data_IF_758486179077
#
_entry.id   IF_758486179077
#
_cell.length_a   1.000
_cell.length_b   1.000
_cell.length_c   1.000
_cell.angle_alpha   90.00
_cell.angle_beta   90.00
_cell.angle_gamma   90.00
#
_symmetry.space_group_name_H-M   'P 1'
#
loop_
_entity.id
_entity.type
_entity.pdbx_description
1 polymer ?
#
# COMPACT_ATOMS: atom_id res chain seq x y z
N UNK A 1 -41.97 1.57 -26.90
CA UNK A 1 -41.04 0.70 -25.95
C UNK A 1 -40.34 2.39 -24.55
N UNK A 2 -41.38 2.11 -23.34
CA UNK A 2 -41.22 3.39 -22.78
C UNK A 2 -39.83 2.83 -22.00
N UNK A 3 -39.11 4.52 -22.03
CA UNK A 3 -37.58 4.77 -21.45
C UNK A 3 -38.18 4.48 -20.72
N UNK A 4 -38.00 3.64 -19.40
CA UNK A 4 -37.48 3.80 -17.91
C UNK A 4 -36.40 4.70 -17.82
N UNK A 5 -36.90 6.04 -17.29
CA UNK A 5 -36.28 7.06 -16.87
C UNK A 5 -36.05 6.78 -15.56
N UNK A 6 -34.67 6.13 -15.20
CA UNK A 6 -33.52 6.07 -14.16
C UNK A 6 -33.39 7.61 -13.27
N UNK A 7 -34.15 8.24 -11.93
CA UNK A 7 -33.74 9.20 -11.69
C UNK A 7 -32.46 9.18 -11.15
N UNK A 8 -31.71 10.42 -11.33
CA UNK A 8 -30.31 10.88 -11.33
C UNK A 8 -29.60 10.48 -10.13
N UNK A 9 -30.70 9.84 -8.94
CA UNK A 9 -30.61 9.94 -7.68
C UNK A 9 -30.23 8.65 -7.69
N UNK A 10 -31.04 7.87 -8.19
CA UNK A 10 -30.50 6.13 -8.36
C UNK A 10 -29.38 6.01 -9.10
N UNK A 11 -28.84 6.43 -10.10
CA UNK A 11 -28.04 6.80 -11.04
C UNK A 11 -26.56 6.79 -10.07
N UNK A 12 -26.77 7.90 -9.25
CA UNK A 12 -25.76 8.33 -8.16
C UNK A 12 -25.76 7.48 -7.06
N UNK A 13 -26.49 6.59 -6.47
CA UNK A 13 -26.56 5.54 -5.49
C UNK A 13 -25.58 4.38 -6.30
N UNK A 14 -26.12 4.25 -7.12
CA UNK A 14 -25.25 2.83 -8.15
C UNK A 14 -23.88 3.20 -8.39
N UNK A 15 -23.42 4.13 -8.75
CA UNK A 15 -22.15 4.97 -9.18
C UNK A 15 -21.17 4.88 -7.42
N UNK A 16 -22.05 4.91 -6.29
CA UNK A 16 -21.17 5.29 -5.05
C UNK A 16 -20.70 3.99 -4.81
N UNK A 17 -21.77 2.74 -5.25
CA UNK A 17 -21.38 1.55 -4.69
C UNK A 17 -20.46 1.05 -5.18
N UNK A 18 -19.57 1.54 -6.64
CA UNK A 18 -18.86 0.90 -7.52
C UNK A 18 -17.36 0.67 -6.83
N UNK A 19 -16.10 -0.19 -7.28
CA UNK A 19 -15.19 0.02 -6.08
C UNK A 19 -13.92 0.51 -7.47
N UNK A 20 -14.03 0.46 -8.84
CA UNK A 20 -13.27 0.97 -9.61
C UNK A 20 -14.14 1.72 -10.91
N UNK A 21 -13.13 2.55 -11.27
CA UNK A 21 -13.40 3.86 -11.87
C UNK A 21 -13.93 3.04 -13.31
N UNK A 22 -12.99 2.19 -13.90
CA UNK A 22 -13.49 1.24 -15.00
C UNK A 22 -14.82 1.03 -14.89
N UNK A 23 -15.27 0.71 -13.90
CA UNK A 23 -17.14 -0.03 -14.10
C UNK A 23 -17.87 1.65 -13.85
N UNK A 24 -17.17 2.19 -13.20
CA UNK A 24 -18.07 3.62 -13.19
C UNK A 24 -17.95 3.98 -14.75
N UNK A 25 -16.96 4.04 -15.59
CA UNK A 25 -17.09 3.91 -17.31
C UNK A 25 -17.67 3.45 -17.86
N UNK A 26 -17.82 1.95 -17.47
CA UNK A 26 -18.52 0.77 -18.20
C UNK A 26 -19.81 1.38 -17.96
N UNK A 27 -20.34 1.20 -16.27
CA UNK A 27 -21.73 2.11 -16.52
C UNK A 27 -22.11 3.07 -16.79
N UNK A 28 -21.43 4.23 -17.33
CA UNK A 28 -21.65 5.06 -17.94
C UNK A 28 -22.31 5.15 -19.52
N UNK A 29 -21.67 3.87 -20.11
CA UNK A 29 -22.20 3.52 -21.30
C UNK A 29 -23.61 2.42 -21.47
N UNK A 30 -23.96 1.91 -20.11
CA UNK A 30 -25.14 1.27 -20.42
C UNK A 30 -26.93 1.66 -20.44
N UNK A 31 -26.45 3.29 -20.08
CA UNK A 31 -27.93 4.26 -20.58
C UNK A 31 -27.57 6.11 -20.37
N UNK A 32 -28.50 6.67 -20.88
CA UNK A 32 -28.29 7.86 -21.36
C UNK A 32 -28.61 8.84 -19.80
N UNK A 33 -29.22 8.03 -18.50
CA UNK A 33 -28.65 8.87 -17.39
C UNK A 33 -27.64 8.71 -16.89
N UNK A 34 -26.96 7.43 -16.67
CA UNK A 34 -25.58 7.26 -16.44
C UNK A 34 -24.60 7.89 -16.80
N UNK A 35 -24.73 8.43 -18.70
CA UNK A 35 -23.84 9.01 -19.35
C UNK A 35 -23.52 10.35 -18.75
N UNK A 36 -25.15 11.12 -19.08
CA UNK A 36 -25.18 12.77 -18.32
C UNK A 36 -24.50 12.96 -16.98
N UNK A 37 -24.86 11.76 -15.74
CA UNK A 37 -24.21 11.86 -14.56
C UNK A 37 -22.67 11.80 -14.79
N UNK A 38 -22.30 10.93 -15.41
CA UNK A 38 -20.79 10.52 -15.57
C UNK A 38 -19.92 11.78 -16.23
N UNK A 39 -20.68 12.11 -17.27
CA UNK A 39 -19.75 13.02 -18.27
C UNK A 39 -19.79 14.75 -17.65
N UNK A 40 -20.74 15.10 -16.64
CA UNK A 40 -20.57 16.16 -15.62
C UNK A 40 -19.42 16.07 -14.47
N UNK A 41 -18.27 17.07 -15.14
CA UNK A 41 -17.44 17.16 -14.10
C UNK A 41 -17.23 17.26 -12.74
N UNK A 42 -18.34 17.93 -12.01
CA UNK A 42 -18.44 17.56 -10.67
C UNK A 42 -18.92 16.61 -10.26
N UNK A 43 -20.09 15.70 -10.96
CA UNK A 43 -20.49 14.24 -10.58
C UNK A 43 -19.64 13.27 -10.57
N UNK A 44 -18.63 13.30 -11.77
CA UNK A 44 -17.69 12.81 -11.71
C UNK A 44 -16.51 12.63 -11.07
N UNK A 45 -16.04 13.56 -10.38
CA UNK A 45 -15.38 13.81 -8.75
C UNK A 45 -15.65 13.28 -7.81
N UNK A 46 -17.18 13.57 -7.62
CA UNK A 46 -18.15 12.97 -6.27
C UNK A 46 -17.78 11.30 -6.82
N UNK A 47 -18.23 10.71 -8.15
CA UNK A 47 -18.26 9.24 -8.02
C UNK A 47 -16.71 8.49 -7.87
N UNK A 48 -15.56 9.21 -8.61
CA UNK A 48 -14.29 8.74 -7.88
C UNK A 48 -13.73 9.13 -6.61
N UNK A 49 -14.06 10.17 -5.56
CA UNK A 49 -14.24 9.94 -4.23
C UNK A 49 -14.89 8.85 -3.59
N UNK A 50 -15.73 8.82 -4.10
CA UNK A 50 -16.81 7.34 -3.44
C UNK A 50 -15.93 6.06 -3.71
N UNK A 51 -15.47 6.42 -4.77
CA UNK A 51 -14.73 5.05 -5.13
C UNK A 51 -13.24 4.53 -4.27
N UNK A 52 -12.38 5.58 -4.18
CA UNK A 52 -11.35 5.72 -2.90
C UNK A 52 -11.71 5.40 -1.89
N UNK A 53 -13.35 5.86 -1.11
CA UNK A 53 -13.43 5.49 0.07
C UNK A 53 -14.02 4.08 -0.16
N UNK A 54 -14.26 3.70 -1.36
CA UNK A 54 -14.61 1.91 -0.67
C UNK A 54 -13.51 1.22 -0.84
N UNK A 55 -12.19 1.90 -1.42
CA UNK A 55 -10.82 1.26 -1.63
C UNK A 55 -9.77 1.44 -0.29
N UNK A 56 -10.15 2.49 0.27
CA UNK A 56 -9.61 2.26 2.14
C UNK A 56 -10.61 2.05 2.74
N UNK A 57 -10.22 0.97 4.16
CA UNK A 57 -11.15 0.91 4.81
C UNK A 57 -10.42 0.76 6.19
N UNK A 58 -11.03 1.66 7.26
CA UNK A 58 -10.49 1.36 8.57
C UNK A 58 -10.26 0.36 8.91
N UNK A 59 -10.90 -0.69 8.93
CA UNK A 59 -10.81 -2.12 9.43
C UNK A 59 -9.49 -2.51 8.68
N UNK A 60 -8.64 -3.48 9.68
CA UNK A 60 -7.30 -4.19 9.25
C UNK A 60 -8.04 -4.93 8.38
N UNK A 61 -7.28 -5.02 7.17
CA UNK A 61 -7.31 -6.01 5.93
C UNK A 61 -7.39 -7.22 5.79
N UNK A 62 -8.15 -7.98 5.50
CA UNK A 62 -8.30 -9.32 5.06
C UNK A 62 -7.91 -9.89 3.77
N UNK A 63 -8.05 -11.12 4.13
CA UNK A 63 -6.97 -11.67 3.48
C UNK A 63 -7.39 -11.71 1.59
N UNK A 64 -8.99 -11.96 2.09
CA UNK A 64 -9.85 -11.80 0.70
C UNK A 64 -9.82 -9.91 -0.31
N UNK A 65 -9.75 -9.28 0.68
CA UNK A 65 -9.08 -7.89 0.04
C UNK A 65 -7.63 -7.44 -0.24
N UNK A 66 -6.85 -8.30 0.33
CA UNK A 66 -5.66 -8.33 -0.33
C UNK A 66 -5.47 -9.06 -1.22
N UNK A 67 -5.92 -10.12 -1.37
CA UNK A 67 -5.49 -11.32 -2.53
C UNK A 67 -6.53 -10.48 -3.59
N UNK A 68 -7.57 -9.66 -3.43
CA UNK A 68 -8.28 -8.89 -4.67
C UNK A 68 -6.78 -7.40 -4.86
N UNK A 69 -6.43 -7.12 -4.19
CA UNK A 69 -5.78 -5.61 -4.33
C UNK A 69 -4.45 -6.28 -5.03
N UNK A 70 -4.01 -7.52 -4.87
CA UNK A 70 -2.31 -7.69 -4.52
C UNK A 70 -2.52 -9.16 -6.54
N UNK A 71 -3.37 -9.95 -5.87
CA UNK A 71 -3.79 -10.80 -7.23
C UNK A 71 -3.78 -12.35 -5.87
N UNK A 72 -4.37 -12.96 -6.53
CA UNK A 72 -5.01 -14.67 -5.86
C UNK A 72 -3.82 -15.16 -5.55
N UNK A 73 -3.40 -15.47 -4.51
CA UNK A 73 -2.29 -16.69 -3.80
C UNK A 73 -1.06 -15.87 -3.53
N UNK A 74 -1.21 -14.41 -3.46
CA UNK A 74 0.00 -13.80 -3.68
C UNK A 74 0.43 -13.84 -1.66
N UNK A 75 -0.13 -14.05 -1.53
CA UNK A 75 0.05 -14.17 0.37
C UNK A 75 1.08 -14.52 0.80
N UNK A 76 2.34 -13.79 1.30
CA UNK A 76 2.83 -14.85 2.21
C UNK A 76 2.91 -14.93 3.55
N UNK A 77 2.82 -16.43 4.41
CA UNK A 77 1.60 -16.41 5.12
C UNK A 77 3.19 -17.52 6.05
N UNK A 78 3.63 -16.83 6.97
CA UNK A 78 4.89 -17.10 7.81
C UNK A 78 4.03 -18.25 9.24
N UNK A 79 4.88 -19.14 9.19
CA UNK A 79 4.54 -19.92 10.62
C UNK A 79 5.25 -19.38 11.65
N UNK A 80 4.75 -20.10 13.41
CA UNK A 80 5.44 -19.37 14.04
C UNK A 80 6.78 -19.64 14.51
N UNK A 81 7.43 -20.96 13.85
CA UNK A 81 9.34 -20.83 13.79
C UNK A 81 9.37 -19.33 12.97
N UNK A 82 8.95 -18.88 11.84
CA UNK A 82 9.94 -18.49 10.88
C UNK A 82 9.12 -16.77 11.24
N UNK A 83 8.86 -16.66 12.69
CA UNK A 83 8.58 -14.84 13.28
C UNK A 83 9.40 -15.18 14.72
N UNK A 84 9.90 -16.30 14.91
CA UNK A 84 10.77 -16.42 15.95
C UNK A 84 11.05 -15.03 16.65
N UNK A 85 10.98 -14.40 17.24
CA UNK A 85 11.66 -13.09 17.53
C UNK A 85 10.93 -12.12 17.73
N UNK A 86 9.67 -11.99 16.87
CA UNK A 86 8.76 -11.16 16.78
C UNK A 86 7.89 -11.27 17.66
N UNK A 87 7.51 -10.00 18.89
CA UNK A 87 6.85 -10.16 20.00
C UNK A 87 5.61 -9.19 19.88
N UNK A 88 5.95 -8.17 18.70
CA UNK A 88 4.75 -7.66 19.00
C UNK A 88 3.36 -8.14 18.57
N UNK A 89 2.47 -8.26 19.44
CA UNK A 89 1.20 -9.38 19.10
C UNK A 89 0.32 -9.06 17.89
N UNK A 90 0.22 -7.97 17.48
CA UNK A 90 -0.76 -7.34 16.22
C UNK A 90 -0.29 -7.66 15.03
N UNK A 91 1.30 -7.46 15.12
CA UNK A 91 2.05 -8.10 13.78
C UNK A 91 1.73 -9.59 13.61
N UNK A 92 2.53 -10.25 14.78
CA UNK A 92 2.22 -11.71 14.44
C UNK A 92 0.76 -12.20 14.30
N UNK A 93 -0.30 -11.69 14.95
CA UNK A 93 -1.80 -11.97 14.57
C UNK A 93 -1.97 -11.60 12.84
N UNK A 94 -1.81 -10.61 12.45
CA UNK A 94 -1.71 -9.97 11.01
C UNK A 94 -1.36 -11.58 10.29
N UNK A 95 0.40 -11.53 10.40
CA UNK A 95 0.93 -12.44 9.67
C UNK A 95 0.60 -13.91 9.63
N UNK A 96 0.16 -14.35 10.94
CA UNK A 96 -0.43 -15.86 11.03
C UNK A 96 -1.70 -16.22 10.59
N UNK A 97 -2.42 -15.13 10.93
CA UNK A 97 -3.70 -15.10 9.88
C UNK A 97 -4.30 -14.63 8.88
N UNK A 98 -3.43 -13.75 8.31
CA UNK A 98 -3.55 -12.86 7.23
C UNK A 98 -2.28 -13.35 5.99
N UNK A 99 -1.05 -12.91 6.53
CA UNK A 99 -0.13 -12.55 5.75
C UNK A 99 0.30 -11.72 4.94
N UNK A 100 1.50 -11.22 4.24
CA UNK A 100 1.50 -10.14 4.05
C UNK A 100 2.01 -10.45 2.58
N UNK A 101 1.84 -9.75 1.43
CA UNK A 101 1.68 -9.95 -0.02
C UNK A 101 3.14 -9.93 -0.87
N UNK A 102 3.68 -11.10 -1.46
CA UNK A 102 4.68 -11.49 -2.23
C UNK A 102 4.35 -10.96 -3.25
N UNK A 103 5.27 -9.51 -3.70
CA UNK A 103 4.35 -8.83 -5.19
C UNK A 103 5.84 -8.02 -5.70
N UNK A 104 5.42 -8.40 -6.65
CA UNK A 104 5.98 -6.94 -7.77
C UNK A 104 5.09 -6.35 -9.07
N UNK A 105 4.54 -5.13 -8.83
CA UNK A 105 4.57 -4.60 -10.23
C UNK A 105 5.07 -3.69 -10.73
N UNK A 106 5.09 -3.76 -12.02
CA UNK A 106 6.20 -2.81 -13.61
C UNK A 106 5.61 -1.57 -12.97
N UNK A 107 6.56 -0.39 -12.76
CA UNK A 107 6.34 1.22 -12.65
C UNK A 107 6.23 1.41 -10.83
N UNK A 108 6.11 0.38 -10.07
CA UNK A 108 6.23 0.41 -8.74
C UNK A 108 7.37 0.04 -8.09
N UNK A 109 8.35 0.73 -7.62
CA UNK A 109 9.70 0.38 -7.18
C UNK A 109 9.90 -0.63 -5.55
N UNK A 110 8.68 -0.63 -4.99
CA UNK A 110 8.33 -1.73 -3.87
C UNK A 110 8.74 -3.13 -4.53
N UNK A 111 8.84 -4.59 -4.48
CA UNK A 111 9.05 -5.65 -4.52
C UNK A 111 9.02 -5.96 -2.92
N UNK A 112 8.42 -7.51 -3.10
CA UNK A 112 8.83 -8.76 -1.72
C UNK A 112 8.48 -10.03 -2.43
N UNK A 113 8.99 -10.33 -3.70
CA UNK A 113 9.08 -11.66 -4.34
C UNK A 113 10.08 -13.09 -3.41
N UNK A 114 10.69 -12.24 -3.03
CA UNK A 114 11.47 -13.12 -1.78
C UNK A 114 10.59 -13.76 -0.17
N UNK A 115 9.52 -13.23 -0.58
CA UNK A 115 8.53 -13.77 0.59
C UNK A 115 7.92 -15.27 0.31
N UNK A 116 7.91 -15.42 -1.28
CA UNK A 116 7.33 -16.26 -1.66
C UNK A 116 7.46 -17.55 -1.33
N UNK A 117 6.64 -18.47 -0.95
CA UNK A 117 6.36 -19.96 -0.46
C UNK A 117 7.80 -20.64 -1.26
N UNK A 118 7.90 -20.80 -2.14
CA UNK A 118 9.38 -21.55 -2.61
C UNK A 118 10.61 -21.26 -2.63
N UNK A 119 10.36 -19.94 -1.48
CA UNK A 119 11.98 -20.09 -0.60
C UNK A 119 12.08 -20.62 0.64
N UNK A 120 13.16 -21.17 0.37
CA UNK A 120 12.74 -21.66 2.32
C UNK A 120 12.74 -20.14 3.19
N UNK A 121 12.61 -19.28 3.11
CA UNK A 121 12.43 -18.27 3.60
C UNK A 121 11.86 -18.12 4.30
N UNK A 122 12.28 -18.40 6.08
CA UNK A 122 11.80 -17.66 6.91
C UNK A 122 12.19 -16.53 7.16
N UNK A 123 12.04 -15.11 7.06
CA UNK A 123 12.14 -13.35 6.76
C UNK A 123 13.60 -13.66 7.35
N UNK A 124 14.81 -12.77 6.77
CA UNK A 124 15.77 -12.63 7.24
C UNK A 124 15.48 -11.78 8.11
N UNK A 125 15.87 -11.81 9.86
CA UNK A 125 15.66 -11.06 10.65
C UNK A 125 17.38 -9.91 10.84
N UNK A 126 17.45 -8.95 11.31
CA UNK A 126 18.76 -8.07 11.32
C UNK A 126 18.76 -7.32 12.86
N UNK A 127 19.87 -7.62 13.02
CA UNK A 127 19.90 -6.57 14.51
C UNK A 127 20.19 -5.27 13.86
N UNK A 128 20.35 -4.23 14.74
CA UNK A 128 20.66 -3.32 14.57
C UNK A 128 21.66 -3.14 15.96
N UNK A 129 23.16 -2.56 15.63
CA UNK A 129 23.94 -2.50 16.76
C UNK A 129 23.77 -1.54 17.32
N UNK A 130 24.84 -1.25 18.11
CA UNK A 130 25.11 -0.27 18.65
C UNK A 130 26.06 1.20 18.35
N UNK A 131 26.43 0.26 16.96
CA UNK A 131 27.21 0.88 16.02
C UNK A 131 26.35 1.71 14.71
N UNK A 132 24.62 1.49 14.82
CA UNK A 132 24.32 1.81 14.26
C UNK A 132 24.08 0.72 12.74
N UNK A 133 25.17 -0.22 12.87
CA UNK A 133 25.31 -0.88 11.66
C UNK A 133 23.84 -1.98 11.48
N UNK A 134 23.13 -2.81 10.35
CA UNK A 134 22.23 -3.74 10.72
C UNK A 134 23.33 -4.79 9.42
N UNK A 135 23.08 -5.86 10.81
CA UNK A 135 23.47 -6.74 10.45
C UNK A 135 22.87 -8.19 10.47
N UNK A 136 22.60 -9.11 9.54
CA UNK A 136 22.45 -10.12 9.34
C UNK A 136 22.70 -11.32 10.26
N UNK A 137 21.68 -12.04 10.70
CA UNK A 137 21.94 -13.09 11.75
C UNK A 137 21.23 -14.11 11.53
N UNK A 138 21.81 -15.37 11.46
CA UNK A 138 20.95 -16.94 11.78
C UNK A 138 20.62 -17.25 12.79
N UNK A 139 18.82 -17.63 12.90
CA UNK A 139 18.58 -18.17 13.68
C UNK A 139 19.14 -19.28 14.52
N UNK A 140 19.29 -19.72 15.68
CA UNK A 140 18.89 -18.68 16.94
C UNK A 140 19.89 -18.08 17.08
N UNK A 141 19.85 -16.31 17.36
CA UNK A 141 20.65 -15.64 18.23
C UNK A 141 20.28 -15.95 20.11
N UNK A 142 20.83 -16.32 20.87
CA UNK A 142 20.76 -15.96 22.15
C UNK A 142 20.10 -14.94 22.42
N UNK A 143 18.89 -14.34 22.90
CA UNK A 143 18.16 -13.42 23.19
C UNK A 143 18.60 -12.24 24.26
N UNK A 144 19.65 -12.91 25.18
CA UNK A 144 20.78 -12.08 26.21
C UNK A 144 21.39 -11.08 24.95
N UNK A 145 21.71 -11.25 23.97
CA UNK A 145 22.44 -10.08 23.09
C UNK A 145 21.95 -9.31 21.79
N UNK A 146 20.73 -9.35 21.74
CA UNK A 146 19.70 -9.29 20.59
C UNK A 146 18.76 -8.20 20.82
N UNK A 147 18.91 -6.89 21.23
CA UNK A 147 17.91 -5.90 21.83
C UNK A 147 16.91 -5.01 20.52
N UNK A 148 17.31 -5.20 19.57
CA UNK A 148 16.68 -4.89 18.29
C UNK A 148 16.81 -5.35 17.28
N UNK A 149 15.27 -5.88 17.18
CA UNK A 149 15.07 -7.30 15.72
C UNK A 149 14.17 -6.28 15.15
N UNK A 150 14.74 -6.37 13.33
CA UNK A 150 14.23 -6.42 12.21
C UNK A 150 13.72 -7.70 11.75
N UNK A 151 12.73 -7.62 11.10
CA UNK A 151 12.02 -8.39 9.76
C UNK A 151 12.27 -7.61 8.42
N UNK A 152 13.00 -8.23 7.47
CA UNK A 152 12.54 -7.96 6.17
C UNK A 152 11.75 -8.56 5.57
N UNK A 153 11.02 -7.25 4.79
CA UNK A 153 9.59 -7.59 4.02
C UNK A 153 9.46 -7.24 2.70
N UNK A 154 10.48 -6.60 2.37
CA UNK A 154 10.46 -5.72 0.82
C UNK A 154 11.26 -4.88 0.55
N UNK A 155 12.34 -4.71 -0.66
CA UNK A 155 13.16 -4.02 -1.01
C UNK A 155 12.45 -2.91 -1.98
N UNK A 156 12.66 -1.27 -1.71
CA UNK A 156 12.99 -0.81 -2.17
C UNK A 156 14.31 -0.22 -3.44
N UNK A 157 14.30 -0.49 -4.45
CA UNK A 157 15.39 -0.03 -4.91
C UNK A 157 16.69 -0.87 -4.62
N UNK A 158 17.88 -0.20 -4.08
CA UNK A 158 18.84 -0.56 -3.15
C UNK A 158 18.42 -0.49 -1.34
N UNK A 159 17.20 -0.50 -1.25
CA UNK A 159 16.92 -0.59 0.49
C UNK A 159 16.01 -1.37 0.45
N UNK A 160 15.64 -1.36 2.38
CA UNK A 160 15.03 -2.59 2.87
C UNK A 160 13.65 -1.94 3.37
N UNK A 161 13.05 -2.50 3.57
CA UNK A 161 11.79 -2.24 4.08
C UNK A 161 11.52 -3.48 5.30
N UNK A 162 11.38 -2.85 6.48
CA UNK A 162 11.94 -3.90 7.48
C UNK A 162 10.92 -3.42 8.59
N UNK A 163 10.33 -4.60 9.38
CA UNK A 163 9.68 -4.53 10.58
C UNK A 163 10.49 -4.66 11.66
N UNK A 164 10.33 -3.61 12.95
CA UNK A 164 10.20 -3.65 14.06
C UNK A 164 9.98 -4.52 14.30
N UNK A 165 10.93 -5.90 15.55
CA UNK A 165 9.98 -6.77 16.27
C UNK A 165 9.37 -6.79 17.49
N UNK A 166 9.72 -5.38 18.51
CA UNK A 166 9.39 -5.24 19.09
C UNK A 166 7.75 -4.15 18.95
N UNK A 167 7.75 -2.83 18.45
CA UNK A 167 6.75 -2.34 18.32
C UNK A 167 6.43 -2.44 16.97
N UNK A 168 6.43 -3.34 15.85
CA UNK A 168 5.84 -3.62 14.97
C UNK A 168 5.87 -2.91 13.06
N UNK A 169 6.40 -1.31 13.91
CA UNK A 169 6.45 -0.25 13.18
C UNK A 169 7.34 -0.70 11.87
N UNK A 170 7.02 -0.59 10.78
CA UNK A 170 7.45 -0.72 9.27
C UNK A 170 8.54 0.56 9.16
N UNK A 171 9.84 0.24 8.79
CA UNK A 171 10.70 1.67 8.94
C UNK A 171 11.40 1.37 7.01
N UNK A 172 12.21 1.87 6.34
CA UNK A 172 12.94 1.95 5.24
C UNK A 172 14.40 2.31 5.61
N UNK A 173 14.74 1.38 5.48
CA UNK A 173 16.75 1.32 5.85
C UNK A 173 17.21 1.33 4.34
N UNK A 174 17.97 2.78 4.22
CA UNK A 174 18.59 3.06 3.31
C UNK A 174 20.52 2.70 3.72
N UNK A 175 21.19 2.47 2.88
CA UNK A 175 22.57 1.93 3.53
C UNK A 175 23.26 3.24 2.64
N UNK A 176 23.16 4.14 1.79
CA UNK A 176 23.62 4.88 1.41
C UNK A 176 23.21 6.44 1.86
N UNK A 177 21.91 6.43 1.97
CA UNK A 177 21.16 7.96 2.45
C UNK A 177 21.41 9.04 1.46
N UNK A 178 21.49 8.75 0.24
CA UNK A 178 21.29 9.54 -1.09
C UNK A 178 19.92 10.06 -1.36
N UNK A 179 19.42 8.92 -1.51
CA UNK A 179 17.62 8.83 -2.04
C UNK A 179 16.83 9.35 -1.57
N UNK A 180 16.43 8.96 -0.37
CA UNK A 180 15.11 9.06 0.43
C UNK A 180 15.29 9.79 1.79
N UNK A 181 16.85 10.20 2.18
CA UNK A 181 16.95 11.74 3.12
C UNK A 181 17.11 11.29 4.24
N UNK A 182 16.70 10.12 4.96
CA UNK A 182 16.84 9.30 5.75
C UNK A 182 17.91 8.46 6.28
N UNK A 183 18.50 8.56 7.36
CA UNK A 183 19.39 8.22 7.75
C UNK A 183 19.47 6.60 8.19
N UNK A 184 20.94 5.94 7.88
CA UNK A 184 21.15 5.07 8.19
C UNK A 184 22.12 4.91 9.35
N UNK A 185 22.61 6.10 9.79
CA UNK A 185 22.84 6.50 11.05
C UNK A 185 22.57 6.47 12.64
N UNK A 186 21.25 6.75 12.89
CA UNK A 186 20.09 6.58 13.18
C UNK A 186 18.51 6.73 12.84
N UNK A 187 17.59 5.70 12.96
CA UNK A 187 16.67 5.43 12.75
C UNK A 187 15.95 6.76 13.54
N UNK A 188 16.62 7.01 14.88
CA UNK A 188 16.27 8.22 15.68
C UNK A 188 16.15 9.75 15.64
N UNK A 189 17.22 10.22 14.44
CA UNK A 189 17.35 11.74 14.38
C UNK A 189 16.20 11.94 13.22
N UNK A 190 15.69 11.25 12.34
CA UNK A 190 14.94 11.58 11.72
C UNK A 190 14.03 10.58 11.43
N UNK A 191 13.44 9.75 11.97
CA UNK A 191 12.41 8.60 11.60
C UNK A 191 11.29 8.82 11.06
N UNK A 192 10.72 9.89 11.26
CA UNK A 192 9.47 10.52 9.91
C UNK A 192 9.86 9.96 8.76
N UNK A 193 11.10 10.45 8.46
CA UNK A 193 12.08 9.87 6.47
C UNK A 193 12.06 8.51 6.62
N UNK A 194 12.11 8.05 7.27
CA UNK A 194 12.34 6.52 7.11
C UNK A 194 11.20 5.56 7.47
N UNK A 195 9.91 6.04 8.42
CA UNK A 195 8.50 5.53 8.47
C UNK A 195 7.89 5.39 7.35
N UNK A 196 7.61 3.74 6.79
CA UNK A 196 6.88 3.64 5.92
C UNK A 196 5.01 3.70 6.76
N UNK A 197 5.18 2.95 7.68
CA UNK A 197 3.90 2.86 8.56
C UNK A 197 4.10 2.58 9.81
N UNK A 198 3.01 2.95 10.84
CA UNK A 198 3.07 2.62 12.21
C UNK A 198 2.62 1.04 12.41
N UNK A 199 2.67 0.50 11.33
CA UNK A 199 2.12 -1.20 11.94
C UNK A 199 1.77 -1.80 10.59
N UNK A 200 2.59 -3.15 10.37
CA UNK A 200 2.48 -3.92 9.47
C UNK A 200 0.77 -4.26 8.23
N UNK A 201 0.52 -4.34 8.92
CA UNK A 201 -1.48 -4.58 8.56
C UNK A 201 -1.73 -2.95 7.76
N UNK A 202 -1.38 -2.19 8.57
CA UNK A 202 -1.43 -0.45 8.49
C UNK A 202 -0.74 -0.48 6.86
N UNK A 203 0.35 -0.89 6.62
CA UNK A 203 1.26 -0.66 5.19
C UNK A 203 0.63 -1.59 4.77
N UNK A 204 0.23 -3.40 4.39
CA UNK A 204 -0.60 -3.82 3.66
C UNK A 204 -1.39 -3.10 3.10
N UNK A 205 -2.36 -2.46 3.76
CA UNK A 205 -3.66 -1.95 3.51
C UNK A 205 -3.42 -0.80 2.79
N UNK A 206 -2.59 -0.11 3.19
CA UNK A 206 -2.55 1.59 2.16
C UNK A 206 -1.77 1.16 1.32
N UNK A 207 -0.52 0.10 1.04
CA UNK A 207 -0.09 0.04 -0.02
C UNK A 207 -0.54 -1.12 -1.24
N UNK A 208 -1.84 -1.54 -0.58
CA UNK A 208 -2.88 -2.18 -1.54
C UNK A 208 -3.87 -1.65 -1.97
N UNK A 209 -4.64 -0.20 -1.59
CA UNK A 209 -5.30 0.38 -2.16
C UNK A 209 -4.21 1.24 -3.36
N UNK A 210 -2.96 1.88 -3.05
CA UNK A 210 -2.57 1.98 -4.27
C UNK A 210 -2.45 1.24 -5.42
N UNK A 211 -1.93 0.02 -5.34
CA UNK A 211 -1.59 -1.19 -5.79
C UNK A 211 -3.41 -1.12 -7.16
N UNK A 212 -3.93 -1.01 -5.77
CA UNK A 212 -5.70 -1.46 -6.89
C UNK A 212 -6.15 -0.06 -7.49
N UNK A 213 -5.42 1.17 -7.07
CA UNK A 213 -6.13 2.64 -7.53
C UNK A 213 -5.01 2.08 -9.35
N UNK A 214 -3.85 2.02 -8.95
CA UNK A 214 -2.43 1.89 -10.06
C UNK A 214 -2.87 1.10 -11.23
N UNK A 215 -3.38 -0.18 -11.06
CA UNK A 215 -4.23 -1.33 -11.92
C UNK A 215 -5.17 -0.25 -12.64
N UNK A 216 -6.49 -0.29 -11.58
CA UNK A 216 -7.60 0.53 -12.45
C UNK A 216 -7.38 1.44 -12.87
N UNK A 217 -6.66 2.78 -12.91
CA UNK A 217 -6.22 3.59 -13.73
C UNK A 217 -4.96 3.06 -15.01
N UNK A 218 -4.30 2.40 -15.04
CA UNK A 218 -3.57 1.49 -15.46
C UNK A 218 -4.66 0.92 -17.01
N UNK A 219 -5.62 0.19 -16.21
CA UNK A 219 -7.44 -0.44 -17.06
C UNK A 219 -7.79 0.41 -17.82
N UNK A 220 -8.27 1.89 -16.88
CA UNK A 220 -9.26 2.89 -17.42
C UNK A 220 -9.21 3.02 -18.91
N UNK A 221 -10.57 2.62 -19.65
CA UNK A 221 -11.00 3.14 -20.75
C UNK A 221 -10.59 4.83 -20.82
N UNK A 222 -10.67 5.78 -19.94
CA UNK A 222 -10.85 7.06 -20.10
C UNK A 222 -9.55 7.57 -20.40
N UNK A 223 -8.25 6.70 -19.79
CA UNK A 223 -7.09 7.46 -19.56
C UNK A 223 -7.03 8.24 -20.86
N UNK A 224 -6.92 7.90 -22.08
CA UNK A 224 -6.83 8.65 -23.32
C UNK A 224 -7.65 9.78 -23.85
N UNK A 225 -8.83 9.97 -22.50
CA UNK A 225 -9.06 11.44 -23.00
C UNK A 225 -8.86 12.24 -22.70
N UNK A 226 -9.59 14.03 -23.36
CA UNK A 226 -8.78 15.04 -22.67
C UNK A 226 -8.45 15.43 -21.12
N UNK A 227 -9.31 14.78 -20.31
CA UNK A 227 -9.33 15.07 -18.91
C UNK A 227 -8.89 13.77 -18.14
N UNK A 228 -8.30 12.73 -18.79
CA UNK A 228 -7.72 11.73 -17.90
C UNK A 228 -6.66 11.59 -17.19
N UNK A 229 -5.76 12.21 -18.46
CA UNK A 229 -4.41 13.02 -17.14
C UNK A 229 -4.64 13.71 -16.16
N UNK A 230 -5.18 14.59 -16.47
CA UNK A 230 -5.62 15.29 -14.77
C UNK A 230 -6.54 14.74 -13.51
N UNK A 231 -7.33 14.11 -14.05
CA UNK A 231 -7.72 12.91 -13.32
C UNK A 231 -6.98 11.88 -12.68
N UNK A 232 -6.17 11.80 -13.11
CA UNK A 232 -5.40 10.59 -12.39
C UNK A 232 -4.25 11.27 -11.68
N UNK A 233 -3.85 12.13 -12.28
CA UNK A 233 -3.00 13.10 -10.93
C UNK A 233 -3.88 13.52 -9.82
N UNK A 234 -5.58 14.18 -9.59
CA UNK A 234 -6.21 14.14 -8.75
C UNK A 234 -6.80 13.15 -8.00
N UNK A 235 -6.86 12.03 -8.43
CA UNK A 235 -6.90 10.51 -7.92
C UNK A 235 -5.90 10.11 -7.17
N UNK A 236 -4.26 10.19 -7.61
CA UNK A 236 -3.29 9.84 -6.35
C UNK A 236 -3.21 10.92 -5.95
N UNK A 237 -3.51 12.06 -5.87
CA UNK A 237 -2.88 13.50 -4.90
C UNK A 237 -4.59 13.23 -3.53
N UNK A 238 -5.83 12.84 -4.53
CA UNK A 238 -6.63 12.54 -3.01
C UNK A 238 -6.17 11.11 -2.58
N UNK A 239 -5.52 10.13 -2.98
CA UNK A 239 -5.56 9.03 -2.41
C UNK A 239 -4.43 9.01 -1.34
N UNK A 240 -3.44 9.78 -2.24
CA UNK A 240 -2.25 10.23 -0.79
C UNK A 240 -2.89 10.59 0.50
N UNK A 241 -3.75 11.93 0.53
CA UNK A 241 -4.69 13.02 2.01
C UNK A 241 -4.88 11.72 2.46
N UNK A 242 -5.61 10.84 1.43
CA UNK A 242 -6.53 9.81 2.79
C UNK A 242 -5.72 8.71 3.36
N UNK A 243 -4.36 8.09 2.59
CA UNK A 243 -3.40 7.40 3.13
C UNK A 243 -3.19 7.76 4.48
N UNK A 244 -2.67 9.48 4.13
CA UNK A 244 -2.25 10.25 5.49
C UNK A 244 -3.16 10.71 6.61
N UNK A 245 -4.93 10.35 6.23
CA UNK A 245 -5.72 10.34 7.72
C UNK A 245 -5.69 8.72 8.15
N UNK A 246 -5.36 7.73 7.82
CA UNK A 246 -5.52 6.17 8.20
C UNK A 246 -4.20 6.18 9.01
N UNK A 247 -2.94 6.91 8.73
CA UNK A 247 -1.51 6.63 9.02
C UNK A 247 -0.68 8.13 8.44
N UNK A 248 -0.90 8.51 9.57
CA UNK A 248 -0.41 10.11 9.00
C UNK A 248 1.44 10.34 9.14
N UNK A 249 1.91 9.57 9.08
CA UNK A 249 3.39 9.19 8.21
C UNK A 249 2.93 9.86 6.99
N UNK A 250 2.31 10.05 5.95
CA UNK A 250 2.35 10.19 4.78
C UNK A 250 2.22 11.95 4.76
N UNK A 251 2.03 12.96 5.64
CA UNK A 251 1.19 13.92 5.81
C UNK A 251 2.39 15.05 5.59
N UNK A 252 3.45 14.94 5.81
CA UNK A 252 4.33 16.26 6.03
C UNK A 252 5.16 15.97 4.42
N UNK A 253 5.19 15.10 3.71
CA UNK A 253 6.41 14.47 2.43
C UNK A 253 7.43 14.57 3.19
N UNK A 254 7.70 13.60 4.98
CA UNK A 254 8.85 13.19 5.32
C UNK A 254 8.91 11.65 5.00
N UNK A 255 7.94 10.85 5.10
CA UNK A 255 8.23 9.71 4.48
C UNK A 255 8.79 9.49 2.97
N UNK A 256 10.11 9.18 2.82
CA UNK A 256 10.66 9.43 1.79
C UNK A 256 10.44 8.12 0.65
N UNK A 257 9.69 7.15 1.32
CA UNK A 257 8.82 5.61 0.67
C UNK A 257 7.76 6.45 -0.03
N UNK A 258 6.93 6.98 0.57
CA UNK A 258 5.47 7.20 0.07
C UNK A 258 5.40 8.64 -1.13
N UNK A 259 6.70 9.80 -0.25
CA UNK A 259 6.84 10.63 -1.81
C UNK A 259 7.01 10.63 -2.34
N UNK A 260 8.25 9.47 -2.89
CA UNK A 260 8.76 8.95 -3.94
C UNK A 260 7.71 8.00 -4.58
N UNK A 261 7.32 7.36 -4.21
CA UNK A 261 6.28 6.75 -4.75
C UNK A 261 4.81 7.24 -5.82
N UNK A 262 4.65 8.01 -5.03
CA UNK A 262 3.28 9.35 -5.01
C UNK A 262 3.69 9.92 -6.68
N UNK A 263 4.86 10.58 -6.66
CA UNK A 263 6.26 11.27 -7.46
C UNK A 263 6.46 10.69 -8.95
N UNK A 264 6.91 8.94 -8.34
CA UNK A 264 6.67 8.17 -9.36
C UNK A 264 5.43 7.81 -10.24
N UNK A 265 4.44 7.71 -9.78
CA UNK A 265 3.06 7.63 -10.16
C UNK A 265 2.46 8.28 -10.88
N UNK A 266 2.76 9.58 -10.58
CA UNK A 266 2.44 10.75 -11.09
C UNK A 266 3.17 11.22 -12.56
N UNK A 267 4.23 10.59 -12.61
CA UNK A 267 4.74 10.93 -14.00
C UNK A 267 4.42 10.00 -14.81
N UNK A 268 4.09 9.09 -14.82
CA UNK A 268 3.55 8.07 -15.65
C UNK A 268 1.99 8.60 -16.56
#
# INVERSE_FOLDING_TARGET
MGHLYIPPEIVLFIYQGLNTTTDAYNFSLSCRSAYIVFYDPYYRGKIFQSILNNLINAAAPSRAWLEACFGANTLWQPTESDIDGLVHDRTREFLLNVGFPAFKLEGITFESLHLTNEAKSSPNHYILTDDNELEMHEIPCSRAQCSDIYFHIGDVNSCMVMVDADDGDVWLWEPDHVRYGGAGFYIYDCPWRNTVAWSLDSFAMLFGAVVALVRDLRAAPWRSSSWGLQTRRDLLDELRERINECDYVVAEDISGFWHHLFKDLGAE
#
